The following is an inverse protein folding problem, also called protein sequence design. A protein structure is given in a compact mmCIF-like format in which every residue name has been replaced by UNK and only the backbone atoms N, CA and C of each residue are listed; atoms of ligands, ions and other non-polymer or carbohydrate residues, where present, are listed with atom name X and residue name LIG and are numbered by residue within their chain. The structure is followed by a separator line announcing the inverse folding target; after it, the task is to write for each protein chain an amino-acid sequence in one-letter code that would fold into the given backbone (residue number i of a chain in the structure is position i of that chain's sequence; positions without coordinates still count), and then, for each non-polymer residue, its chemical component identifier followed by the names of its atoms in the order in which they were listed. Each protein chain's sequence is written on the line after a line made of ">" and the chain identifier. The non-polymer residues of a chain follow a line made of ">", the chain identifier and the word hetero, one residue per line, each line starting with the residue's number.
data_IF_617420229675
#
_entry.id   IF_617420229675
#
_cell.length_a   1.000
_cell.length_b   1.000
_cell.length_c   1.000
_cell.angle_alpha   90.00
_cell.angle_beta   90.00
_cell.angle_gamma   90.00
#
_symmetry.space_group_name_H-M   'P 1'
#
loop_
_entity.id
_entity.type
_entity.pdbx_description
1 polymer ?
#
# COMPACT_ATOMS: atom_id res chain seq x y z
N UNK A 1 16.47 -5.80 11.74
CA UNK A 1 17.07 -5.42 9.94
C UNK A 1 16.97 -6.74 9.35
N UNK A 2 17.31 -8.07 10.15
CA UNK A 2 17.04 -9.20 9.53
C UNK A 2 15.73 -9.73 8.46
N UNK A 3 15.05 -9.55 9.52
CA UNK A 3 13.41 -10.34 9.34
C UNK A 3 13.09 -9.15 7.85
N UNK A 4 13.42 -8.13 7.68
CA UNK A 4 13.15 -7.38 6.37
C UNK A 4 13.95 -7.85 5.04
N UNK A 5 15.45 -8.19 5.55
CA UNK A 5 16.20 -8.95 4.40
C UNK A 5 15.92 -9.89 3.88
N UNK A 6 15.61 -11.09 4.93
CA UNK A 6 14.94 -12.48 4.67
C UNK A 6 13.97 -12.36 3.93
N UNK A 7 12.89 -11.43 4.41
CA UNK A 7 11.59 -11.06 3.62
C UNK A 7 11.67 -11.22 2.07
N UNK A 8 12.58 -9.71 1.94
CA UNK A 8 12.67 -9.32 0.56
C UNK A 8 13.27 -9.95 -0.33
N UNK A 9 14.53 -10.81 0.33
CA UNK A 9 15.30 -11.79 -0.41
C UNK A 9 14.59 -12.98 -1.08
N UNK A 10 13.62 -13.60 0.23
CA UNK A 10 12.68 -14.76 0.04
C UNK A 10 11.51 -14.37 -1.48
N UNK A 11 11.18 -13.10 -1.34
CA UNK A 11 10.13 -12.29 -2.66
C UNK A 11 11.11 -12.59 -3.94
N UNK A 12 12.47 -12.26 -3.73
CA UNK A 12 13.59 -11.94 -4.85
C UNK A 12 13.54 -13.33 -5.44
N UNK A 13 13.68 -14.69 -5.21
CA UNK A 13 13.88 -15.70 -5.56
C UNK A 13 12.55 -16.30 -5.71
N UNK A 14 11.39 -15.74 -5.44
CA UNK A 14 10.14 -15.47 -6.20
C UNK A 14 9.93 -15.16 -7.20
N UNK A 15 10.80 -14.97 -7.95
CA UNK A 15 10.77 -14.76 -9.24
C UNK A 15 9.70 -13.42 -10.11
N UNK A 16 9.33 -12.32 -8.64
CA UNK A 16 8.89 -11.10 -9.28
C UNK A 16 9.41 -10.11 -9.67
N UNK A 17 8.76 -9.42 -10.67
CA UNK A 17 9.19 -8.69 -11.36
C UNK A 17 10.02 -7.40 -10.67
N UNK A 18 8.44 -6.48 -9.90
CA UNK A 18 8.78 -5.72 -9.35
C UNK A 18 8.73 -5.48 -7.71
N UNK A 19 9.39 -5.56 -6.96
CA UNK A 19 9.13 -5.58 -5.18
C UNK A 19 9.18 -4.29 -5.03
N UNK A 20 7.86 -3.74 -4.21
CA UNK A 20 7.86 -2.23 -3.79
C UNK A 20 7.84 -2.98 -2.09
N UNK A 21 8.95 -1.92 -1.52
CA UNK A 21 8.47 -2.51 -0.06
C UNK A 21 7.61 -2.05 0.43
N UNK A 22 7.12 -2.41 2.03
CA UNK A 22 6.07 -1.78 2.25
C UNK A 22 6.29 -0.23 2.76
N UNK A 23 5.07 0.25 3.42
CA UNK A 23 5.48 1.86 3.97
C UNK A 23 6.40 2.19 4.41
N UNK A 24 7.53 3.20 4.14
CA UNK A 24 8.43 3.81 4.52
C UNK A 24 8.16 5.40 5.10
N UNK A 25 8.81 5.59 6.07
CA UNK A 25 8.25 6.77 6.38
C UNK A 25 9.24 7.72 6.12
N UNK A 26 9.15 9.29 5.84
CA UNK A 26 9.88 10.46 5.83
C UNK A 26 9.83 11.41 6.74
N UNK A 27 9.43 11.00 8.04
CA UNK A 27 9.38 11.61 9.02
C UNK A 27 8.90 10.95 10.27
N UNK A 28 9.66 11.06 11.63
CA UNK A 28 9.37 10.90 12.81
C UNK A 28 7.84 10.91 13.16
N UNK A 29 6.93 11.71 12.91
CA UNK A 29 5.89 12.31 13.39
C UNK A 29 5.02 11.52 12.41
N UNK A 30 5.09 10.77 11.45
CA UNK A 30 4.56 10.37 10.18
C UNK A 30 4.17 8.58 10.52
N UNK A 31 4.43 8.25 11.55
CA UNK A 31 4.82 6.69 11.86
C UNK A 31 3.36 6.43 12.12
N UNK A 32 2.88 5.45 11.50
CA UNK A 32 1.47 4.87 11.07
C UNK A 32 1.49 3.32 12.36
N UNK A 33 2.29 2.85 12.94
CA UNK A 33 2.54 1.98 13.86
C UNK A 33 4.31 1.52 14.14
N UNK A 34 4.00 0.77 15.53
CA UNK A 34 5.48 0.13 15.91
C UNK A 34 6.26 -0.53 14.91
N UNK A 35 7.94 -0.26 14.23
CA UNK A 35 8.51 -1.10 13.71
C UNK A 35 8.53 -0.74 12.60
N UNK A 36 7.65 0.60 11.84
CA UNK A 36 7.81 1.15 10.31
C UNK A 36 9.19 1.48 9.79
N UNK A 37 9.79 1.57 9.25
CA UNK A 37 11.17 1.77 8.43
C UNK A 37 11.07 3.04 8.30
N UNK A 38 11.97 3.86 9.11
CA UNK A 38 12.00 5.57 8.79
C UNK A 38 13.39 5.42 7.47
N UNK A 39 13.08 6.44 6.93
CA UNK A 39 14.22 6.84 5.74
C UNK A 39 14.10 8.88 5.78
N UNK A 40 15.41 9.29 6.77
CA UNK A 40 15.59 10.37 6.97
C UNK A 40 16.66 10.73 7.06
N UNK A 41 17.56 11.92 6.63
CA UNK A 41 18.94 12.13 7.35
C UNK A 41 18.55 13.33 8.88
N UNK A 42 19.25 13.40 9.42
CA UNK A 42 19.11 14.43 10.89
C UNK A 42 18.81 13.37 12.32
N UNK A 43 18.17 14.43 12.99
CA UNK A 43 17.65 13.92 14.26
C UNK A 43 16.59 13.38 15.04
N UNK A 44 17.02 11.93 15.84
CA UNK A 44 15.59 11.45 16.49
C UNK A 44 14.40 12.24 16.76
N UNK A 45 13.20 11.48 17.24
CA UNK A 45 11.88 12.10 17.15
C UNK A 45 12.15 13.11 18.68
N UNK A 46 11.84 14.17 18.36
CA UNK A 46 11.64 15.03 19.87
C UNK A 46 10.26 14.56 21.09
N UNK A 47 10.13 13.32 20.74
CA UNK A 47 8.71 13.17 21.45
C UNK A 47 7.20 12.71 20.82
N UNK A 48 6.07 12.38 21.27
CA UNK A 48 4.96 12.42 20.56
C UNK A 48 4.69 13.99 20.27
N UNK A 49 4.77 14.06 18.99
CA UNK A 49 3.74 15.40 18.40
C UNK A 49 2.44 14.53 18.42
N UNK A 50 1.54 15.98 17.80
CA UNK A 50 0.38 15.41 16.95
C UNK A 50 0.54 15.33 15.79
N UNK A 51 -0.16 13.84 15.01
CA UNK A 51 -0.20 13.37 13.56
C UNK A 51 -0.41 14.84 13.04
N UNK A 52 0.19 14.95 11.65
CA UNK A 52 -0.28 16.05 10.92
C UNK A 52 -1.42 15.61 9.67
N UNK A 53 -2.03 16.34 9.65
CA UNK A 53 -3.10 16.13 8.22
C UNK A 53 -4.00 17.26 8.04
N UNK A 54 -4.82 17.59 7.14
CA UNK A 54 -5.73 18.63 6.73
C UNK A 54 -6.63 19.19 8.07
N UNK A 55 -6.99 20.25 8.10
CA UNK A 55 -7.92 20.78 9.26
C UNK A 55 -9.23 19.87 9.85
N UNK A 56 -9.58 19.27 8.99
CA UNK A 56 -11.42 18.59 9.53
C UNK A 56 -11.18 17.25 9.22
N UNK A 57 -9.69 16.14 8.84
CA UNK A 57 -9.89 14.73 9.02
C UNK A 57 -10.03 14.62 10.46
N UNK A 58 -11.52 14.29 10.94
CA UNK A 58 -11.60 13.46 12.11
C UNK A 58 -11.98 12.01 11.72
N UNK A 59 -11.17 11.09 11.32
CA UNK A 59 -11.79 9.74 10.97
C UNK A 59 -12.24 8.88 12.30
N UNK A 60 -13.57 8.93 12.06
CA UNK A 60 -14.40 8.23 13.24
C UNK A 60 -14.11 6.85 13.09
N UNK A 61 -13.43 6.32 11.92
CA UNK A 61 -13.53 4.79 11.96
C UNK A 61 -12.44 4.34 12.43
N UNK A 62 -12.50 3.31 13.41
CA UNK A 62 -11.50 2.51 13.90
C UNK A 62 -10.84 1.80 12.44
N UNK A 63 -9.33 1.02 12.40
CA UNK A 63 -8.98 0.29 11.31
C UNK A 63 -7.94 -0.65 11.90
N UNK A 64 -8.29 -2.11 11.77
CA UNK A 64 -7.27 -2.91 12.41
C UNK A 64 -6.77 -2.56 13.41
N UNK A 65 -7.72 -2.48 14.70
CA UNK A 65 -7.60 -2.04 15.59
C UNK A 65 -7.16 -0.52 16.05
N UNK A 66 -6.56 0.32 15.00
CA UNK A 66 -5.84 1.91 14.86
C UNK A 66 -7.16 2.70 15.61
N UNK A 67 -6.70 3.88 16.37
CA UNK A 67 -7.61 4.77 16.40
C UNK A 67 -6.78 6.11 16.15
N UNK A 68 -7.39 7.04 15.54
CA UNK A 68 -6.56 8.05 15.02
C UNK A 68 -6.54 9.06 15.92
N UNK A 69 -5.60 9.98 15.93
CA UNK A 69 -5.76 11.15 16.87
C UNK A 69 -6.13 12.19 16.09
N UNK A 70 -6.95 13.71 16.69
CA UNK A 70 -7.53 14.46 15.92
C UNK A 70 -6.17 15.14 14.81
N UNK A 71 -6.29 15.40 13.98
CA UNK A 71 -4.89 16.36 13.45
C UNK A 71 -5.17 17.90 13.29
N UNK A 72 -4.07 18.46 12.99
CA UNK A 72 -4.07 19.69 12.64
C UNK A 72 -3.64 20.03 11.38
N UNK A 73 -4.12 21.34 10.77
CA UNK A 73 -3.68 21.85 9.42
C UNK A 73 -2.38 21.56 9.28
N UNK A 74 -1.54 21.50 8.28
CA UNK A 74 -0.42 21.94 8.03
C UNK A 74 -0.62 23.18 7.14
N UNK A 75 0.61 24.06 7.64
CA UNK A 75 0.84 25.43 6.94
C UNK A 75 1.60 25.69 5.84
N UNK A 76 1.62 26.25 4.88
CA UNK A 76 1.90 26.34 3.63
C UNK A 76 3.47 25.44 3.81
N UNK A 77 4.69 26.66 4.69
CA UNK A 77 5.64 26.42 5.34
C UNK A 77 6.07 24.48 5.42
N UNK A 78 5.10 24.31 6.18
CA UNK A 78 5.25 22.49 6.44
C UNK A 78 5.24 21.79 5.00
N UNK A 79 4.19 21.99 4.14
CA UNK A 79 3.68 21.47 2.83
C UNK A 79 5.36 21.70 2.23
N UNK A 80 5.74 22.63 2.22
CA UNK A 80 6.74 22.77 1.51
C UNK A 80 8.26 22.17 2.42
N UNK A 81 8.42 21.99 3.49
CA UNK A 81 9.48 21.05 3.92
C UNK A 81 8.58 20.16 3.75
N UNK A 82 7.85 19.38 4.16
CA UNK A 82 7.28 18.02 3.90
C UNK A 82 7.85 17.61 2.33
N UNK A 83 7.81 18.35 1.12
CA UNK A 83 8.52 18.07 -0.13
C UNK A 83 9.54 17.81 -0.38
N UNK A 84 10.56 19.01 0.33
CA UNK A 84 11.55 18.53 0.71
C UNK A 84 12.31 17.15 0.96
N UNK A 85 11.57 16.94 2.20
CA UNK A 85 11.44 15.58 3.07
C UNK A 85 11.67 14.55 1.86
N UNK A 86 10.73 14.10 0.98
CA UNK A 86 10.37 13.51 0.38
C UNK A 86 10.93 13.16 -0.99
N UNK A 87 11.59 14.56 -1.12
CA UNK A 87 12.95 14.47 -2.14
C UNK A 87 14.08 13.94 -1.52
N UNK A 88 14.70 14.10 -0.60
CA UNK A 88 15.49 13.68 0.72
C UNK A 88 15.11 11.99 0.53
N UNK A 89 14.41 11.40 0.73
CA UNK A 89 13.95 10.03 1.34
C UNK A 89 14.34 9.46 -0.16
N UNK A 90 13.84 10.16 -1.51
CA UNK A 90 14.03 9.45 -2.61
C UNK A 90 15.24 9.04 -2.83
N UNK A 91 16.42 10.75 -2.74
CA UNK A 91 17.46 10.74 -3.00
C UNK A 91 18.25 9.63 -2.01
N UNK A 92 17.86 9.03 -0.65
CA UNK A 92 18.52 7.91 0.04
C UNK A 92 18.49 6.34 -0.32
N UNK A 93 17.19 6.34 -1.20
CA UNK A 93 17.00 5.20 -1.84
C UNK A 93 17.55 5.38 -3.04
N UNK A 94 17.80 6.40 -4.22
CA UNK A 94 18.70 6.03 -4.94
C UNK A 94 19.98 5.69 -4.68
N UNK A 95 20.69 6.46 -4.07
CA UNK A 95 21.76 6.42 -2.96
C UNK A 95 22.48 4.74 -2.60
N UNK A 96 21.29 4.12 -1.79
CA UNK A 96 20.91 2.84 -1.16
C UNK A 96 20.80 1.84 -2.55
N UNK A 97 20.91 2.34 -3.84
CA UNK A 97 20.73 0.92 -5.29
C UNK A 97 19.32 0.52 -5.46
N UNK A 98 18.68 1.29 -4.97
CA UNK A 98 16.87 1.28 -5.38
C UNK A 98 17.25 1.58 -6.85
N UNK A 99 15.98 1.03 -7.33
CA UNK A 99 15.57 1.31 -8.84
C UNK A 99 14.58 2.55 -9.03
N UNK A 100 14.10 3.03 -7.92
CA UNK A 100 13.10 3.73 -8.04
C UNK A 100 12.56 3.93 -6.42
N UNK A 101 11.09 4.52 -6.60
CA UNK A 101 10.41 4.78 -5.33
C UNK A 101 9.15 5.26 -6.03
N UNK A 102 8.15 4.55 -5.17
CA UNK A 102 6.79 4.50 -5.72
C UNK A 102 5.90 5.88 -4.01
N UNK A 103 5.56 6.97 -4.69
CA UNK A 103 5.01 7.71 -3.86
C UNK A 103 3.31 7.10 -3.47
N UNK A 104 3.07 7.28 -2.52
CA UNK A 104 1.91 6.85 -1.89
C UNK A 104 1.25 8.10 -1.36
N UNK A 105 0.21 7.66 -2.59
CA UNK A 105 -1.14 9.15 -2.79
C UNK A 105 -2.39 8.47 -2.98
N UNK A 106 -2.40 7.26 -1.69
CA UNK A 106 -3.86 6.52 -1.43
C UNK A 106 -4.22 6.41 -0.11
N UNK A 107 -5.03 5.14 0.21
CA UNK A 107 -5.91 4.69 1.08
C UNK A 107 -5.82 5.33 2.36
N UNK A 108 -6.06 6.65 2.28
CA UNK A 108 -6.60 7.68 3.18
C UNK A 108 -4.94 8.46 3.78
N UNK A 109 -3.61 7.72 3.34
CA UNK A 109 -2.70 8.85 3.93
C UNK A 109 -2.76 10.04 3.20
N UNK A 110 -1.61 11.13 3.53
CA UNK A 110 -1.50 12.30 3.81
C UNK A 110 -1.74 12.86 2.29
N UNK A 111 -1.03 12.49 1.73
CA UNK A 111 -0.86 13.19 -0.42
C UNK A 111 -3.04 13.19 -0.85
N UNK A 112 -3.49 11.80 -0.56
CA UNK A 112 -4.60 11.19 -1.00
C UNK A 112 -5.71 12.16 -0.05
N UNK A 113 -5.53 12.74 1.10
CA UNK A 113 -6.27 13.92 1.69
C UNK A 113 -6.40 15.16 1.73
N UNK A 114 -4.99 15.61 0.66
CA UNK A 114 -5.37 16.76 0.22
C UNK A 114 -5.79 17.04 -1.38
N UNK A 115 -5.90 15.23 -2.05
CA UNK A 115 -6.35 15.34 -3.09
C UNK A 115 -8.10 15.30 -3.40
N UNK A 116 -8.61 14.66 -2.11
CA UNK A 116 -10.21 14.45 -1.65
C UNK A 116 -11.01 15.70 -1.53
N UNK A 117 -12.35 16.27 -1.93
CA UNK A 117 -12.98 16.91 -1.67
C UNK A 117 -13.71 16.98 0.28
N UNK A 118 -13.45 15.85 0.41
CA UNK A 118 -14.14 15.53 1.90
C UNK A 118 -13.06 16.22 3.03
N UNK A 119 -11.73 15.71 2.43
CA UNK A 119 -10.83 15.88 3.88
C UNK A 119 -10.01 17.34 3.56
N UNK A 120 -9.85 17.78 2.30
CA UNK A 120 -9.29 19.08 1.91
C UNK A 120 -10.48 20.29 1.82
N UNK A 121 -10.23 20.78 2.70
CA UNK A 121 -11.31 22.04 2.77
C UNK A 121 -10.45 23.62 2.73
N UNK A 122 -9.21 23.47 2.45
CA UNK A 122 -8.76 24.34 2.49
C UNK A 122 -9.07 25.42 1.33
N UNK A 123 -8.53 27.12 1.73
CA UNK A 123 -9.48 27.83 0.66
C UNK A 123 -7.81 28.68 -0.11
N UNK A 124 -6.73 27.98 0.52
CA UNK A 124 -5.75 28.89 0.15
C UNK A 124 -4.80 27.63 -1.16
N UNK A 125 -3.92 27.77 -2.19
CA UNK A 125 -3.35 27.11 -3.28
C UNK A 125 -3.50 25.59 -3.49
N UNK A 126 -3.66 25.12 -2.22
CA UNK A 126 -3.41 23.57 -2.23
C UNK A 126 -5.01 23.22 -2.15
N UNK A 127 -6.28 24.10 -2.05
CA UNK A 127 -7.36 24.07 -1.81
C UNK A 127 -8.39 24.23 -3.23
N UNK A 128 -9.47 23.53 -3.14
CA UNK A 128 -10.74 23.99 -3.60
C UNK A 128 -10.51 23.07 -5.72
N UNK A 129 -9.92 23.66 -6.31
CA UNK A 129 -9.78 22.86 -7.40
C UNK A 129 -9.02 21.55 -8.08
N UNK A 130 -9.46 20.77 -8.93
CA UNK A 130 -8.36 19.39 -8.55
C UNK A 130 -7.20 20.01 -8.70
N UNK A 131 -6.50 20.70 -9.74
CA UNK A 131 -4.87 21.20 -9.61
C UNK A 131 -4.28 21.66 -8.45
N UNK A 132 -5.38 22.32 -7.32
CA UNK A 132 -4.73 22.81 -6.46
C UNK A 132 -4.85 21.61 -5.23
N UNK A 133 -5.68 21.04 -5.69
CA UNK A 133 -5.84 19.91 -4.74
C UNK A 133 -3.96 18.89 -4.55
N UNK A 134 -3.86 18.97 -5.81
CA UNK A 134 -3.15 17.78 -6.47
C UNK A 134 -1.61 18.22 -6.33
N UNK A 135 -1.56 19.91 -5.98
CA UNK A 135 -0.27 20.88 -6.07
C UNK A 135 0.93 19.99 -5.29
N UNK A 136 0.52 19.74 -4.14
CA UNK A 136 1.41 18.79 -3.00
C UNK A 136 1.66 17.83 -3.78
N UNK A 137 0.86 16.86 -4.83
CA UNK A 137 1.58 15.95 -4.88
C UNK A 137 2.83 15.90 -6.15
N UNK A 138 2.18 17.03 -6.99
CA UNK A 138 3.20 17.27 -8.16
C UNK A 138 4.64 18.35 -7.56
N UNK A 139 4.38 18.74 -6.30
CA UNK A 139 5.85 19.32 -5.87
C UNK A 139 6.32 18.42 -5.11
N UNK A 140 6.00 17.23 -4.88
CA UNK A 140 6.73 16.36 -4.54
C UNK A 140 7.29 15.41 -5.63
N UNK A 141 7.02 15.15 -6.71
CA UNK A 141 7.66 14.37 -8.09
C UNK A 141 8.24 15.29 -8.48
N UNK A 142 8.27 16.69 -8.60
CA UNK A 142 9.59 17.35 -9.19
C UNK A 142 10.58 17.58 -8.29
N UNK A 143 10.13 17.56 -6.99
CA UNK A 143 11.48 17.75 -5.69
C UNK A 143 11.92 16.72 -6.23
N UNK A 144 11.91 15.52 -6.52
CA UNK A 144 12.00 14.23 -6.62
C UNK A 144 12.86 13.96 -7.75
N UNK A 145 12.19 14.62 -8.83
CA UNK A 145 12.95 14.98 -10.05
C UNK A 145 14.50 15.64 -10.57
N UNK A 146 14.38 16.62 -9.32
CA UNK A 146 15.23 17.43 -9.00
C UNK A 146 16.37 17.14 -8.28
N UNK A 147 16.24 16.22 -7.54
CA UNK A 147 17.56 15.60 -6.61
C UNK A 147 17.56 14.41 -6.69
N UNK A 148 17.22 14.04 -7.59
CA UNK A 148 17.68 12.28 -8.30
C UNK A 148 17.75 12.75 -10.11
N UNK A 149 18.67 13.45 -10.48
CA UNK A 149 18.60 13.63 -11.94
C UNK A 149 18.83 12.32 -13.05
N UNK A 150 18.48 10.81 -12.62
CA UNK A 150 19.35 9.82 -13.36
C UNK A 150 17.61 9.46 -13.82
N UNK A 151 17.35 9.74 -15.43
CA UNK A 151 16.27 8.96 -16.17
C UNK A 151 16.10 7.93 -15.51
N UNK A 152 16.88 6.60 -15.34
CA UNK A 152 16.67 5.30 -15.07
C UNK A 152 15.86 5.31 -13.59
N UNK A 153 16.21 6.10 -12.59
CA UNK A 153 15.78 6.63 -11.65
C UNK A 153 13.83 6.75 -11.75
N UNK A 154 13.34 5.22 -11.50
CA UNK A 154 11.76 5.38 -11.75
C UNK A 154 11.09 5.63 -10.53
N UNK A 155 9.95 6.49 -11.16
CA UNK A 155 9.19 7.24 -10.54
C UNK A 155 7.54 6.62 -10.75
N UNK A 156 6.90 6.08 -9.57
CA UNK A 156 5.77 5.53 -9.06
C UNK A 156 4.91 6.09 -8.78
N UNK A 157 3.52 6.43 -8.61
CA UNK A 157 2.78 7.09 -7.53
C UNK A 157 1.08 5.96 -7.64
N UNK A 158 1.44 5.57 -6.17
CA UNK A 158 -0.20 4.84 -5.80
C UNK A 158 -1.02 5.97 -5.68
N UNK A 159 -2.61 5.76 -6.31
CA UNK A 159 -3.58 6.50 -6.48
C UNK A 159 -4.78 5.80 -5.97
N UNK A 160 -5.87 6.26 -5.19
CA UNK A 160 -6.81 6.01 -5.20
C UNK A 160 -7.88 6.33 -6.94
N UNK A 161 -8.71 5.01 -7.51
CA UNK A 161 -9.37 5.65 -8.69
C UNK A 161 -10.52 5.83 -8.42
N UNK A 162 -11.22 5.20 -7.01
CA UNK A 162 -12.02 5.91 -6.63
C UNK A 162 -12.46 5.78 -4.89
N UNK A 163 -12.79 7.11 -4.56
CA UNK A 163 -13.88 6.97 -3.08
C UNK A 163 -15.08 7.10 -3.04
N UNK A 164 -15.22 5.59 -2.25
CA UNK A 164 -16.86 5.44 -2.22
C UNK A 164 -17.86 5.78 -1.78
N UNK A 165 -17.38 7.46 -1.32
CA UNK A 165 -18.19 7.95 -0.17
C UNK A 165 -18.72 9.09 -1.36
N UNK A 166 -20.10 10.05 -0.61
CA UNK A 166 -20.62 11.35 -1.23
C UNK A 166 -19.51 12.35 -1.16
N UNK A 167 -19.27 12.97 -2.58
CA UNK A 167 -17.91 14.13 -2.56
C UNK A 167 -16.89 13.68 -2.76
N UNK A 168 -16.73 12.05 -2.51
CA UNK A 168 -15.32 11.88 -2.83
C UNK A 168 -14.66 11.91 -4.47
N UNK A 169 -13.58 11.13 -4.57
CA UNK A 169 -12.88 11.50 -5.84
C UNK A 169 -13.06 10.80 -7.07
N UNK A 170 -13.58 10.85 -8.04
CA UNK A 170 -14.32 10.32 -9.49
C UNK A 170 -13.42 9.79 -10.34
N UNK A 171 -13.82 9.01 -11.09
CA UNK A 171 -13.12 8.16 -12.05
C UNK A 171 -12.43 9.87 -13.11
N UNK A 172 -13.37 10.24 -13.46
CA UNK A 172 -13.28 11.00 -13.82
C UNK A 172 -11.70 12.53 -13.65
N UNK A 173 -11.78 12.63 -12.00
CA UNK A 173 -10.86 13.53 -11.53
C UNK A 173 -9.63 12.67 -11.78
N UNK A 174 -9.48 10.77 -11.42
CA UNK A 174 -8.47 9.66 -11.26
C UNK A 174 -7.71 10.28 -13.23
N UNK A 175 -8.50 9.93 -13.66
CA UNK A 175 -7.88 10.24 -15.38
C UNK A 175 -7.35 11.50 -15.59
N UNK A 176 -7.65 12.87 -15.44
CA UNK A 176 -7.19 13.95 -15.44
C UNK A 176 -5.96 13.93 -14.68
N UNK A 177 -5.83 13.60 -13.28
CA UNK A 177 -4.36 13.51 -12.16
C UNK A 177 -3.62 12.52 -13.20
N UNK A 178 -3.87 11.39 -13.32
CA UNK A 178 -2.99 10.67 -14.31
C UNK A 178 -2.96 11.36 -15.73
N UNK A 179 -2.88 11.59 -16.19
CA UNK A 179 -2.73 12.70 -17.77
C UNK A 179 -1.59 13.95 -17.43
N UNK A 180 -1.88 14.76 -15.77
CA UNK A 180 -0.94 15.27 -15.12
C UNK A 180 0.22 14.85 -14.66
N UNK A 181 0.07 13.58 -14.35
CA UNK A 181 1.25 12.76 -13.46
C UNK A 181 2.25 12.14 -14.99
N UNK A 182 1.40 12.00 -15.94
CA UNK A 182 2.26 11.99 -17.35
C UNK A 182 3.06 13.09 -17.67
N UNK A 183 2.51 14.38 -17.85
CA UNK A 183 2.99 15.07 -17.93
C UNK A 183 4.33 15.22 -17.24
N UNK A 184 4.56 14.82 -15.80
CA UNK A 184 5.67 15.34 -15.38
C UNK A 184 6.51 13.99 -15.26
N UNK A 185 5.91 13.06 -16.24
CA UNK A 185 6.91 12.08 -16.88
C UNK A 185 7.28 10.81 -15.62
N UNK A 186 5.91 10.83 -15.05
CA UNK A 186 6.00 9.77 -13.70
C UNK A 186 5.95 7.79 -15.08
N UNK A 187 6.67 7.34 -14.50
CA UNK A 187 6.61 5.91 -15.03
C UNK A 187 5.33 5.04 -15.29
N UNK A 188 4.99 4.86 -13.60
CA UNK A 188 4.22 3.74 -13.81
C UNK A 188 2.88 4.81 -12.41
N UNK A 189 1.44 4.13 -12.82
CA UNK A 189 0.45 4.77 -11.56
C UNK A 189 0.19 3.38 -11.28
N UNK A 190 -0.19 2.90 -9.94
CA UNK A 190 -0.68 1.71 -9.34
C UNK A 190 -1.72 2.29 -8.85
N UNK A 191 -2.99 1.86 -9.55
CA UNK A 191 -4.30 2.04 -9.28
C UNK A 191 -4.98 1.28 -8.00
N UNK A 192 -5.38 1.70 -7.03
CA UNK A 192 -5.41 1.16 -5.95
C UNK A 192 -7.35 1.63 -5.60
N UNK A 193 -7.90 1.50 -4.55
CA UNK A 193 -8.69 2.39 -3.81
C UNK A 193 -9.54 2.14 -2.73
N UNK A 194 -10.67 2.89 -2.29
CA UNK A 194 -10.94 2.93 -0.37
C UNK A 194 -10.29 3.57 -0.25
N UNK A 195 -11.04 3.96 1.29
CA UNK A 195 -10.38 4.65 2.08
C UNK A 195 -9.61 4.30 3.88
N UNK A 196 -9.98 4.88 4.51
CA UNK A 196 -10.26 4.03 6.12
C UNK A 196 -11.67 4.49 6.15
N UNK A 197 -12.62 4.98 5.53
CA UNK A 197 -13.99 5.49 5.94
C UNK A 197 -14.60 4.89 4.94
N UNK A 198 -14.41 4.30 3.30
CA UNK A 198 -15.09 3.89 2.51
C UNK A 198 -14.50 2.63 1.87
N UNK A 199 -14.85 1.47 2.75
CA UNK A 199 -13.67 0.36 2.11
C UNK A 199 -14.22 -0.20 0.92
N UNK A 200 -12.64 -0.12 -0.64
CA UNK A 200 -13.30 -1.13 -1.78
C UNK A 200 -13.82 -2.79 -1.81
N UNK A 201 -13.07 -3.22 -0.87
CA UNK A 201 -13.41 -4.85 -0.85
C UNK A 201 -14.75 -5.09 0.17
N UNK A 202 -15.70 -3.98 0.69
CA UNK A 202 -16.84 -3.98 1.08
C UNK A 202 -17.93 -3.96 0.35
N UNK A 203 -17.69 -3.28 -0.68
CA UNK A 203 -18.95 -3.37 -1.85
C UNK A 203 -18.58 -4.36 -2.79
N UNK A 204 -19.34 -5.43 -2.64
CA UNK A 204 -19.12 -6.72 -3.75
C UNK A 204 -19.72 -6.66 -4.48
N UNK A 205 -19.84 -6.00 -5.77
CA UNK A 205 -20.50 -6.51 -6.77
C UNK A 205 -20.41 -7.94 -7.19
N UNK A 206 -21.50 -9.12 -7.43
CA UNK A 206 -20.87 -10.29 -7.68
C UNK A 206 -20.20 -10.07 -8.81
N UNK A 207 -20.27 -9.12 -10.07
CA UNK A 207 -19.47 -8.75 -11.15
C UNK A 207 -18.21 -8.75 -10.88
N UNK A 208 -17.56 -7.96 -9.95
CA UNK A 208 -16.44 -7.47 -9.38
C UNK A 208 -15.50 -8.56 -8.93
N UNK A 209 -16.52 -9.46 -8.16
CA UNK A 209 -16.09 -10.94 -7.73
C UNK A 209 -15.39 -12.01 -8.55
N UNK A 210 -16.76 -12.08 -9.78
CA UNK A 210 -15.91 -12.96 -11.38
C UNK A 210 -14.65 -12.27 -12.07
N UNK A 211 -14.78 -10.86 -11.60
CA UNK A 211 -13.15 -10.43 -11.98
C UNK A 211 -11.98 -10.58 -11.54
N UNK A 212 -12.45 -10.71 -10.27
CA UNK A 212 -10.92 -10.72 -9.65
C UNK A 212 -9.97 -9.42 -9.97
N UNK A 213 -10.37 -8.42 -9.87
CA UNK A 213 -9.73 -6.88 -9.98
C UNK A 213 -11.22 -6.51 -9.54
N UNK A 214 -10.46 -5.72 -8.31
CA UNK A 214 -11.92 -4.44 -7.66
C UNK A 214 -11.54 -3.12 -8.68
N UNK A 215 -10.35 -3.02 -9.72
CA UNK A 215 -10.67 -1.28 -9.92
C UNK A 215 -9.90 -1.75 -11.77
N UNK A 216 -10.15 -3.05 -11.83
CA UNK A 216 -9.93 -3.33 -13.44
C UNK A 216 -10.92 -2.43 -14.30
N UNK A 217 -12.28 -1.80 -13.80
CA UNK A 217 -12.88 -0.82 -14.89
C UNK A 217 -12.65 0.37 -14.85
N UNK A 218 -11.65 0.55 -13.86
CA UNK A 218 -10.94 2.05 -13.80
C UNK A 218 -9.70 2.25 -14.60
N UNK A 219 -9.55 1.13 -14.44
CA UNK A 219 -8.20 1.25 -15.43
C UNK A 219 -8.65 0.87 -16.93
N UNK A 220 -9.14 0.20 -17.71
CA UNK A 220 -9.81 0.01 -18.76
C UNK A 220 -10.15 1.61 -19.06
N UNK A 221 -11.14 2.64 -18.39
CA UNK A 221 -10.85 3.59 -18.64
C UNK A 221 -9.73 4.78 -18.65
N UNK A 222 -8.97 4.37 -17.52
CA UNK A 222 -7.76 5.53 -17.67
C UNK A 222 -6.52 4.79 -19.17
N UNK A 223 -6.15 4.12 -18.76
CA UNK A 223 -4.98 2.63 -19.47
C UNK A 223 -5.17 3.74 -21.36
N UNK A 224 -6.36 3.53 -21.74
CA UNK A 224 -6.32 4.01 -23.83
C UNK A 224 -5.79 5.39 -23.46
N UNK A 225 -5.84 6.60 -22.26
CA UNK A 225 -5.89 7.70 -22.62
C UNK A 225 -3.69 8.45 -22.01
N UNK A 226 -2.97 7.16 -21.40
CA UNK A 226 -1.80 7.55 -21.44
C UNK A 226 -1.17 6.68 -22.60
N UNK A 227 0.14 7.37 -22.74
CA UNK A 227 1.01 6.95 -23.92
C UNK A 227 2.43 6.21 -23.14
N UNK A 228 2.78 7.12 -22.45
CA UNK A 228 4.31 6.71 -21.73
C UNK A 228 3.81 6.20 -20.47
N UNK A 229 3.26 6.83 -20.07
CA UNK A 229 2.74 6.46 -18.34
C UNK A 229 2.05 4.74 -18.52
N UNK A 230 2.96 3.57 -18.00
CA UNK A 230 2.29 2.52 -17.47
C UNK A 230 0.58 2.85 -16.20
N UNK A 231 0.40 1.61 -16.75
CA UNK A 231 -0.67 1.36 -15.40
C UNK A 231 -1.08 0.06 -15.04
N UNK A 232 -0.62 -0.18 -13.64
CA UNK A 232 -0.63 -0.84 -12.72
C UNK A 232 -2.24 -1.25 -11.98
N UNK A 233 -2.41 -2.44 -11.86
CA UNK A 233 -3.90 -2.84 -10.94
C UNK A 233 -3.41 -3.55 -9.98
N UNK A 234 -3.65 -2.93 -8.59
CA UNK A 234 -3.28 -3.91 -7.03
C UNK A 234 -4.64 -3.89 -6.95
N UNK A 235 -4.98 -5.47 -6.47
CA UNK A 235 -6.18 -5.81 -5.86
C UNK A 235 -6.78 -6.80 -5.81
N UNK A 236 -7.51 -7.96 -5.60
CA UNK A 236 -8.36 -8.74 -6.05
C UNK A 236 -7.51 -9.68 -6.78
N UNK A 237 -6.46 -9.77 -7.35
CA UNK A 237 -6.28 -11.04 -8.48
C UNK A 237 -5.38 -11.98 -8.10
N UNK A 238 -6.23 -13.50 -8.21
CA UNK A 238 -5.83 -14.53 -7.72
C UNK A 238 -5.53 -15.63 -8.54
N UNK A 239 -6.06 -15.70 -9.89
CA UNK A 239 -5.66 -16.53 -10.76
C UNK A 239 -5.15 -15.82 -12.01
N UNK A 240 -4.19 -17.42 -12.73
CA UNK A 240 -3.53 -16.60 -13.56
C UNK A 240 -4.23 -16.21 -14.77
N UNK A 241 -5.89 -16.95 -14.78
CA UNK A 241 -6.59 -16.82 -15.77
C UNK A 241 -7.19 -15.28 -15.97
N UNK A 242 -7.40 -14.66 -14.62
CA UNK A 242 -7.25 -13.26 -14.71
C UNK A 242 -6.68 -12.24 -14.69
N UNK A 243 -5.45 -12.68 -14.16
CA UNK A 243 -4.07 -12.05 -14.51
C UNK A 243 -3.85 -11.73 -15.89
N UNK A 244 -3.95 -12.53 -16.85
CA UNK A 244 -3.40 -12.83 -18.05
C UNK A 244 -4.77 -12.13 -18.77
N UNK A 245 -5.27 -12.30 -18.52
CA UNK A 245 -7.11 -11.71 -19.20
C UNK A 245 -6.45 -9.89 -19.32
N UNK A 246 -6.57 -9.53 -18.23
CA UNK A 246 -6.12 -8.29 -17.75
C UNK A 246 -5.26 -7.63 -18.74
N UNK A 247 -4.15 -8.33 -18.41
CA UNK A 247 -3.26 -7.62 -19.77
C UNK A 247 -3.49 -8.03 -20.65
N UNK A 248 -3.75 -8.98 -21.20
CA UNK A 248 -4.49 -9.49 -23.06
C UNK A 248 -5.32 -8.08 -23.54
N UNK A 249 -6.54 -8.43 -22.83
CA UNK A 249 -7.42 -7.33 -22.45
C UNK A 249 -7.01 -5.63 -22.94
N UNK A 250 -5.80 -5.49 -22.54
CA UNK A 250 -5.28 -4.31 -21.80
C UNK A 250 -5.61 -3.10 -21.43
N UNK A 251 -6.52 -4.25 -19.98
CA UNK A 251 -6.85 -3.26 -18.98
C UNK A 251 -6.02 -2.65 -18.26
N UNK A 252 -4.39 -3.13 -18.25
CA UNK A 252 -3.93 -2.67 -17.48
C UNK A 252 -2.00 -3.06 -18.16
N UNK A 253 -1.33 -2.96 -17.95
CA UNK A 253 0.04 -3.02 -18.16
C UNK A 253 0.88 -3.85 -17.55
N UNK A 254 0.58 -3.76 -16.02
CA UNK A 254 1.49 -4.80 -15.17
C UNK A 254 0.10 -5.07 -13.81
N UNK A 255 -0.04 -6.04 -13.15
CA UNK A 255 -0.62 -6.53 -12.06
C UNK A 255 0.22 -6.67 -10.68
N UNK A 256 -0.68 -5.97 -9.56
CA UNK A 256 -0.23 -5.46 -8.44
C UNK A 256 -0.55 -7.02 -7.26
N UNK A 257 0.31 -7.81 -6.72
CA UNK A 257 -0.18 -8.69 -6.00
C UNK A 257 0.59 -8.85 -4.48
N UNK A 258 -0.50 -8.84 -3.78
CA UNK A 258 0.05 -8.76 -1.97
C UNK A 258 -0.58 -9.58 -1.14
N UNK A 259 -1.58 -10.03 -0.77
CA UNK A 259 -1.58 -11.10 0.34
C UNK A 259 -1.32 -12.53 -0.46
N UNK A 260 -1.60 -12.97 -1.08
CA UNK A 260 -0.85 -14.22 -1.95
C UNK A 260 0.76 -13.96 -1.27
N UNK A 261 1.44 -13.23 -1.77
CA UNK A 261 2.82 -13.34 -1.77
C UNK A 261 3.04 -13.29 -0.13
N UNK A 262 2.50 -13.63 0.65
CA UNK A 262 2.59 -13.46 2.14
C UNK A 262 2.48 -15.00 2.69
N UNK A 263 1.87 -15.74 2.06
CA UNK A 263 1.19 -16.73 2.05
C UNK A 263 2.40 -17.81 1.21
N UNK A 264 2.53 -17.55 0.00
CA UNK A 264 3.35 -18.53 -1.42
C UNK A 264 4.22 -17.25 -2.01
N UNK A 265 5.25 -17.40 -1.18
CA UNK A 265 6.41 -16.70 -1.55
C UNK A 265 7.32 -16.84 -2.84
N UNK A 266 6.62 -17.75 -3.19
CA UNK A 266 7.27 -18.56 -4.78
C UNK A 266 5.97 -18.57 -6.22
N UNK A 267 4.83 -17.60 -5.60
CA UNK A 267 3.57 -17.79 -6.70
C UNK A 267 4.05 -16.84 -7.92
N UNK A 268 4.34 -15.82 -7.54
CA UNK A 268 4.69 -15.47 -8.96
C UNK A 268 5.56 -16.35 -10.31
N UNK A 269 6.62 -17.05 -9.74
CA UNK A 269 7.68 -17.60 -10.40
C UNK A 269 6.45 -19.33 -10.65
N UNK A 270 6.04 -19.74 -9.69
CA UNK A 270 4.93 -21.18 -9.73
C UNK A 270 4.21 -20.85 -11.34
N UNK A 271 3.22 -19.56 -10.81
CA UNK A 271 2.44 -19.19 -11.71
C UNK A 271 3.46 -19.10 -13.61
N UNK A 272 3.98 -18.11 -13.78
CA UNK A 272 4.63 -18.22 -14.69
C UNK A 272 5.80 -19.28 -15.32
N UNK A 273 5.77 -20.45 -14.84
CA UNK A 273 6.45 -21.32 -14.94
C UNK A 273 4.86 -22.89 -15.32
N UNK A 274 3.70 -22.10 -15.14
CA UNK A 274 2.71 -23.40 -15.17
C UNK A 274 2.52 -24.54 -13.92
N UNK A 275 3.05 -24.51 -13.08
CA UNK A 275 3.00 -25.14 -11.78
C UNK A 275 1.95 -25.13 -11.27
N UNK A 276 1.16 -24.00 -11.13
CA UNK A 276 0.11 -23.67 -10.30
C UNK A 276 -0.96 -22.71 -11.52
N UNK A 277 -2.44 -22.50 -11.10
CA UNK A 277 -3.35 -21.65 -11.65
C UNK A 277 -3.61 -20.62 -10.94
N UNK A 278 -3.67 -20.43 -9.67
CA UNK A 278 -3.86 -18.88 -8.84
C UNK A 278 -3.38 -19.60 -7.55
N UNK A 279 -3.77 -18.74 -6.32
CA UNK A 279 -3.38 -18.71 -5.12
C UNK A 279 -4.25 -19.62 -4.45
N UNK A 280 -3.21 -20.08 -3.29
CA UNK A 280 -4.29 -21.01 -1.87
C UNK A 280 -5.39 -20.02 -1.40
N UNK A 281 -6.43 -20.57 -0.90
CA UNK A 281 -7.31 -19.76 -0.73
C UNK A 281 -7.13 -19.81 0.96
N UNK A 282 -7.22 -18.60 1.51
CA UNK A 282 -6.75 -18.78 3.34
C UNK A 282 -8.43 -18.55 3.11
N UNK A 283 -8.87 -19.93 5.04
CA UNK A 283 -9.99 -19.30 5.71
C UNK A 283 -10.14 -18.77 6.06
N UNK A 284 -9.24 -18.04 6.98
CA UNK A 284 -9.23 -16.57 7.89
C UNK A 284 -10.18 -15.37 7.54
N UNK A 285 -11.10 -15.26 7.94
CA UNK A 285 -12.16 -14.01 7.64
C UNK A 285 -11.49 -12.65 7.48
N UNK A 286 -12.40 -11.62 6.68
CA UNK A 286 -12.03 -10.63 6.93
C UNK A 286 -12.77 -10.04 8.05
N UNK A 287 -12.01 -8.83 8.98
CA UNK A 287 -10.93 -8.15 8.46
C UNK A 287 -9.65 -9.32 9.10
N UNK A 288 -9.18 -9.67 9.72
CA UNK A 288 -8.59 -10.79 10.66
C UNK A 288 -7.31 -10.96 9.36
N UNK A 289 -7.63 -11.51 8.20
CA UNK A 289 -6.69 -11.88 6.90
C UNK A 289 -5.59 -11.16 6.79
N UNK A 290 -5.69 -10.08 7.21
CA UNK A 290 -4.75 -8.56 6.88
C UNK A 290 -3.46 -8.98 8.09
N UNK A 291 -4.18 -8.82 9.36
CA UNK A 291 -3.38 -9.86 10.69
C UNK A 291 -2.50 -11.04 10.15
N UNK A 292 -3.30 -12.36 9.63
CA UNK A 292 -2.44 -13.24 9.48
C UNK A 292 -1.69 -12.98 8.19
N UNK A 293 -1.71 -12.21 7.36
CA UNK A 293 -0.90 -11.98 6.30
C UNK A 293 0.77 -11.25 6.90
N UNK A 294 0.67 -10.82 7.88
CA UNK A 294 1.58 -9.99 8.43
C UNK A 294 1.98 -10.94 9.54
N UNK A 295 1.62 -12.08 10.11
CA UNK A 295 2.12 -13.18 10.67
C UNK A 295 2.99 -13.91 9.74
N UNK A 296 2.75 -14.33 8.69
CA UNK A 296 3.39 -15.14 7.52
C UNK A 296 4.27 -14.38 6.73
N UNK A 297 4.51 -12.59 6.86
CA UNK A 297 5.45 -12.10 6.61
C UNK A 297 6.36 -12.30 7.46
N UNK A 298 6.15 -12.49 9.22
CA UNK A 298 7.37 -12.74 9.87
C UNK A 298 7.74 -14.12 9.85
N UNK A 299 7.17 -15.28 9.29
CA UNK A 299 7.47 -16.50 9.37
C UNK A 299 8.87 -16.07 8.03
N UNK A 300 8.42 -15.63 7.22
CA UNK A 300 9.96 -15.23 6.23
C UNK A 300 10.98 -14.36 6.57
N UNK A 301 10.97 -13.34 7.36
CA UNK A 301 11.77 -12.80 7.75
C UNK A 301 12.31 -13.61 8.91
N UNK A 302 11.64 -14.59 9.73
CA UNK A 302 12.57 -15.10 10.40
C UNK A 302 13.39 -16.37 9.68
N UNK A 303 13.04 -16.57 8.63
CA UNK A 303 13.86 -17.66 7.71
C UNK A 303 12.97 -18.94 7.72
N UNK A 304 11.70 -19.09 8.21
CA UNK A 304 11.39 -20.14 8.18
C UNK A 304 10.95 -20.61 6.98
N UNK A 305 11.09 -22.29 6.71
CA UNK A 305 10.93 -22.51 5.63
C UNK A 305 9.79 -22.59 4.74
N UNK A 306 9.22 -23.62 5.83
CA UNK A 306 7.57 -23.44 6.09
C UNK A 306 7.06 -22.75 6.65
N UNK A 307 5.82 -22.52 5.73
CA UNK A 307 4.64 -21.41 6.62
C UNK A 307 3.63 -22.01 6.99
N UNK A 308 2.79 -21.18 7.80
CA UNK A 308 1.71 -21.82 8.59
C UNK A 308 0.69 -21.85 7.27
N UNK A 309 -0.07 -22.72 7.35
CA UNK A 309 -1.32 -23.30 6.12
C UNK A 309 -2.21 -22.82 6.60
N UNK A 310 -3.22 -21.54 5.81
CA UNK A 310 -4.25 -21.20 6.40
C UNK A 310 -5.15 -21.36 5.33
N UNK A 311 -5.38 -22.63 4.42
CA UNK A 311 -6.14 -23.10 3.82
C UNK A 311 -6.74 -24.58 4.79
N UNK A 312 -5.88 -24.78 6.10
CA UNK A 312 -6.35 -25.97 7.16
C UNK A 312 -7.16 -25.08 7.66
N UNK A 313 -8.22 -25.94 8.34
CA UNK A 313 -9.07 -25.13 9.36
C UNK A 313 -8.57 -25.00 10.71
N UNK A 314 -7.86 -26.08 11.04
CA UNK A 314 -7.46 -26.20 12.84
C UNK A 314 -5.66 -25.46 12.63
N UNK A 315 -5.03 -24.95 11.58
CA UNK A 315 -4.07 -23.93 11.27
C UNK A 315 -4.53 -22.59 11.84
N UNK A 316 -5.81 -22.00 11.30
CA UNK A 316 -6.61 -20.77 11.29
C UNK A 316 -7.42 -21.20 12.98
N UNK A 317 -7.63 -21.85 13.29
CA UNK A 317 -8.19 -22.21 14.20
C UNK A 317 -6.84 -21.58 15.79
N UNK A 318 -6.26 -22.44 15.64
CA UNK A 318 -4.74 -21.89 16.88
C UNK A 318 -3.97 -20.64 16.64
N UNK A 319 -4.04 -20.12 14.83
CA UNK A 319 -3.74 -18.83 14.88
C UNK A 319 -4.46 -17.62 15.35
N UNK A 320 -6.03 -18.07 15.39
CA UNK A 320 -6.98 -16.99 15.58
C UNK A 320 -6.71 -17.22 17.50
N UNK A 321 -6.67 -18.31 17.96
CA UNK A 321 -6.44 -18.34 19.68
C UNK A 321 -4.88 -17.30 20.27
N UNK A 322 -4.02 -17.63 19.40
CA UNK A 322 -2.62 -17.10 19.53
C UNK A 322 -2.85 -15.55 19.24
N UNK A 323 -3.84 -14.88 18.43
CA UNK A 323 -4.02 -13.68 17.97
C UNK A 323 -4.73 -12.85 18.71
N UNK A 324 -5.63 -13.73 19.85
CA UNK A 324 -6.54 -12.86 20.84
C UNK A 324 -5.67 -12.76 22.10
N UNK A 325 -4.74 -13.62 22.20
CA UNK A 325 -4.20 -14.05 23.39
C UNK A 325 -2.87 -12.68 23.22
N UNK A 326 -2.17 -12.29 22.26
CA UNK A 326 -1.17 -11.66 21.69
C UNK A 326 -1.86 -9.89 21.65
N UNK A 327 -3.50 -9.56 21.09
CA UNK A 327 -4.29 -8.42 20.93
C UNK A 327 -4.43 -8.50 23.16
N UNK A 328 -4.69 -9.32 23.95
CA UNK A 328 -4.92 -8.96 25.12
C UNK A 328 -3.68 -8.34 25.59
N UNK A 329 -2.35 -9.08 25.22
CA UNK A 329 -1.22 -8.33 25.68
C UNK A 329 -1.03 -6.85 25.26
N UNK A 330 -1.31 -6.94 24.41
CA UNK A 330 -1.10 -5.62 23.89
C UNK A 330 -2.04 -4.65 24.46
N UNK A 331 -3.39 -4.94 24.53
CA UNK A 331 -4.25 -4.17 25.52
C UNK A 331 -3.80 -3.78 26.89
N UNK A 332 -2.80 -4.93 27.53
CA UNK A 332 -2.21 -4.67 29.00
C UNK A 332 -1.44 -3.90 29.22
N UNK A 333 -0.27 -3.48 27.74
CA UNK A 333 0.48 -2.70 27.93
C UNK A 333 0.69 -0.93 26.80
N UNK A 334 -0.26 -1.23 25.97
CA UNK A 334 -0.71 -0.49 25.19
C UNK A 334 -1.49 0.85 25.33
N UNK A 335 -1.86 1.84 25.58
CA UNK A 335 -2.97 2.65 25.96
C UNK A 335 -4.34 2.82 24.32
N UNK A 336 -3.38 2.46 23.37
CA UNK A 336 -4.29 1.56 22.49
C UNK A 336 -3.79 0.61 21.84
N UNK A 337 -4.40 -0.62 21.78
CA UNK A 337 -3.98 -1.20 20.35
C UNK A 337 -3.79 -1.05 19.04
N UNK A 338 -2.60 -1.40 18.45
CA UNK A 338 -2.40 -0.89 16.85
C UNK A 338 -2.66 -2.08 16.09
N UNK A 339 -2.09 -2.39 14.89
CA UNK A 339 -2.10 -2.93 14.33
C UNK A 339 -0.69 -3.88 13.90
N UNK A 340 0.11 -3.47 14.76
CA UNK A 340 1.11 -4.13 15.43
C UNK A 340 1.05 -5.11 16.27
N UNK A 341 2.58 -6.08 16.41
CA UNK A 341 2.41 -7.24 16.84
C UNK A 341 1.49 -8.49 16.33
N UNK A 342 2.46 -9.04 16.05
CA UNK A 342 1.71 -10.69 15.27
C UNK A 342 1.96 -11.78 15.77
N UNK A 343 1.40 -12.93 16.34
CA UNK A 343 1.03 -13.77 16.85
C UNK A 343 2.66 -14.87 16.12
N UNK A 344 3.34 -15.46 17.28
CA UNK A 344 4.14 -16.39 16.59
C UNK A 344 3.66 -17.67 16.90
N UNK A 345 3.47 -18.41 15.43
CA UNK A 345 2.57 -18.93 16.17
C UNK A 345 3.97 -20.36 15.01
N UNK A 346 4.17 -21.79 16.25
CA UNK A 346 4.64 -23.04 15.28
C UNK A 346 3.39 -23.32 14.55
N UNK A 347 4.41 -23.40 12.92
CA UNK A 347 3.64 -24.35 11.94
C UNK A 347 3.92 -25.76 12.44
N UNK A 348 2.19 -26.02 12.09
CA UNK A 348 2.10 -27.17 12.54
C UNK A 348 1.44 -28.18 11.33
N UNK A 349 0.69 -27.26 10.35
CA UNK A 349 0.67 -27.07 9.13
C UNK A 349 1.12 -26.14 8.25
N UNK A 350 1.59 -26.80 7.06
CA UNK A 350 2.37 -25.93 6.02
C UNK A 350 2.15 -26.09 4.69
N UNK A 351 2.53 -25.15 3.72
CA UNK A 351 2.79 -25.60 2.76
C UNK A 351 3.50 -26.91 1.55
N UNK A 352 3.03 -28.01 1.05
CA UNK A 352 3.85 -29.32 1.24
C UNK A 352 4.89 -28.66 0.18
N UNK A 353 4.93 -27.73 -0.93
CA UNK A 353 5.76 -27.34 -1.82
C UNK A 353 6.73 -26.92 -1.74
N UNK A 354 6.72 -26.21 0.27
CA UNK A 354 8.27 -25.64 0.85
C UNK A 354 8.67 -26.28 1.27
N UNK A 355 8.50 -27.51 1.75
CA UNK A 355 9.26 -28.14 2.52
C UNK A 355 10.80 -28.99 1.54
#
# INVERSE_FOLDING_TARGET
>A
MDELINLYKRWGEGGIGVIVMGNTMISYTAVEAFGNPILRTGSRCQGPQQPICLPTFTSRSAWAGNSFNKPRALTVAEIKDLVKAWGETARLCYEAGFDGVQVHCAHGYLLVQFLSLTTNKRDDEYGGSLDNRARFLFEVIREIKRVVSDKKFIICVKINSVEFQAGGTQAEDCLKLCQRLEELEVDFVDLSGGTFEGRAFEHKKESTKKREAYFIEFAEMIRPNLKKTKVYVTGGFRTAQGMVKAIQEEACDGVGIGRPLAAEPYFCKELLDGRITGAIDSLVPLPQNTQSSGSLLHQIGRGHRVLSDFSVQEEVDRWLQEFHKETDRKKSILPKVDSSGYPQIRVTSGFAYLA
#
